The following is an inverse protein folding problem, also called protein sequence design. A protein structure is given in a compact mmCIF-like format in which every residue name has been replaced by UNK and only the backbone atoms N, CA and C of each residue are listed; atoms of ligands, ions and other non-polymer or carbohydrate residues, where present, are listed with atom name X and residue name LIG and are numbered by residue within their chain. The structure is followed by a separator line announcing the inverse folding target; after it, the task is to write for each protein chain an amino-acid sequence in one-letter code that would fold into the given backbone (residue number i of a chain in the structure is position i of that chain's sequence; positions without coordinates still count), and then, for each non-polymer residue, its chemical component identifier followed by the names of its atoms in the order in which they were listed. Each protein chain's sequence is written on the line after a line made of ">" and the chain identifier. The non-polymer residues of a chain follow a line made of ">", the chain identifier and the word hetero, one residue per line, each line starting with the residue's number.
data_IF_009451138494
#
_entry.id   IF_009451138494
#
_cell.length_a   1.000
_cell.length_b   1.000
_cell.length_c   1.000
_cell.angle_alpha   90.00
_cell.angle_beta   90.00
_cell.angle_gamma   90.00
#
_symmetry.space_group_name_H-M   'P 1'
#
loop_
_entity.id
_entity.type
_entity.pdbx_description
1 polymer ?
#
# COMPACT_ATOMS: atom_id res chain seq x y z
N UNK A 1 -15.54 3.88 -11.85
CA UNK A 1 -14.88 1.82 -12.14
C UNK A 1 -13.70 1.48 -11.20
N UNK A 2 -14.15 0.89 -10.82
CA UNK A 2 -12.98 -0.12 -9.89
C UNK A 2 -11.61 0.51 -10.67
N UNK A 3 -11.50 0.03 -11.51
CA UNK A 3 -10.34 -0.03 -12.48
C UNK A 3 -9.08 1.35 -12.19
N UNK A 4 -9.92 2.06 -11.45
CA UNK A 4 -8.83 3.84 -11.94
C UNK A 4 -7.23 3.40 -10.61
N UNK A 5 -7.91 2.93 -9.46
CA UNK A 5 -6.59 2.66 -8.88
C UNK A 5 -5.39 1.26 -9.65
N UNK A 6 -6.13 0.68 -10.01
CA UNK A 6 -5.36 -0.44 -10.66
C UNK A 6 -4.46 0.04 -11.81
N UNK A 7 -5.23 0.87 -12.70
CA UNK A 7 -4.83 1.72 -13.62
C UNK A 7 -3.97 2.34 -13.41
N UNK A 8 -3.85 3.41 -12.88
CA UNK A 8 -2.89 4.25 -11.81
C UNK A 8 -1.76 3.30 -11.96
N UNK A 9 -1.65 2.41 -10.94
CA UNK A 9 -0.42 1.27 -10.34
C UNK A 9 0.41 1.15 -11.92
N UNK A 10 -0.67 0.02 -12.99
CA UNK A 10 -0.13 -0.30 -13.77
C UNK A 10 0.40 0.40 -14.26
N UNK A 11 -0.40 1.98 -14.73
CA UNK A 11 0.54 2.55 -15.84
C UNK A 11 1.77 3.44 -15.37
N UNK A 12 1.81 4.12 -14.24
CA UNK A 12 2.70 4.74 -13.81
C UNK A 12 3.48 3.94 -12.89
N UNK A 13 3.39 3.14 -12.30
CA UNK A 13 4.57 2.07 -11.67
C UNK A 13 5.08 0.84 -12.88
N UNK A 14 4.32 0.72 -14.10
CA UNK A 14 4.63 -0.37 -14.80
C UNK A 14 4.74 -1.54 -13.65
N UNK A 15 3.69 -2.54 -13.00
CA UNK A 15 3.99 -3.30 -12.53
C UNK A 15 2.63 -4.16 -12.97
N UNK A 16 2.97 -4.95 -13.41
CA UNK A 16 1.97 -5.90 -13.63
C UNK A 16 1.54 -7.29 -12.36
N UNK A 17 1.96 -6.92 -11.66
CA UNK A 17 1.41 -7.97 -10.37
C UNK A 17 1.63 -6.94 -9.36
N UNK A 18 0.72 -7.03 -8.55
CA UNK A 18 0.44 -6.83 -7.46
C UNK A 18 0.70 -7.79 -5.83
N UNK A 19 1.49 -7.76 -4.86
CA UNK A 19 1.81 -7.91 -3.96
C UNK A 19 0.94 -8.03 -3.03
N UNK A 20 0.52 -8.84 -2.13
CA UNK A 20 -0.57 -9.15 -0.87
C UNK A 20 0.10 -9.66 -0.10
N UNK A 21 0.74 -9.09 1.34
CA UNK A 21 1.04 -9.57 2.31
C UNK A 21 -0.29 -9.70 3.60
N UNK A 22 -0.15 -10.58 4.06
CA UNK A 22 -1.16 -10.80 5.55
C UNK A 22 0.20 -11.06 6.12
N UNK A 23 -0.41 -10.43 7.16
CA UNK A 23 0.78 -10.39 8.90
C UNK A 23 -0.06 -10.72 9.91
N UNK A 24 0.17 -12.03 10.03
CA UNK A 24 -1.07 -12.08 11.61
C UNK A 24 -0.55 -11.82 12.83
N UNK A 25 -0.10 -10.63 12.82
CA UNK A 25 0.43 -10.04 14.03
C UNK A 25 -0.38 -9.36 15.21
N UNK A 26 -0.15 -8.82 16.14
CA UNK A 26 -0.99 -8.29 17.00
C UNK A 26 -0.31 -6.82 16.58
N UNK A 27 1.07 -6.82 16.65
CA UNK A 27 1.70 -5.78 16.78
C UNK A 27 1.41 -5.15 15.25
N UNK A 28 1.89 -3.50 15.25
CA UNK A 28 2.11 -2.49 13.88
C UNK A 28 3.03 -3.36 13.19
N UNK A 29 2.71 -2.80 11.78
CA UNK A 29 4.08 -3.25 10.62
C UNK A 29 4.89 -2.16 11.18
N UNK A 30 6.51 -2.36 11.19
CA UNK A 30 7.46 -1.73 11.26
C UNK A 30 8.05 -1.32 10.14
N UNK A 31 9.27 -0.80 10.55
CA UNK A 31 10.20 -0.44 8.93
C UNK A 31 10.89 -1.78 8.73
N UNK A 32 10.47 -2.70 9.55
CA UNK A 32 11.69 -3.74 9.12
C UNK A 32 11.20 -4.57 7.97
N UNK A 33 9.57 -4.44 8.45
CA UNK A 33 8.95 -5.42 7.03
C UNK A 33 8.67 -4.58 5.89
N UNK A 34 9.20 -3.11 5.96
CA UNK A 34 8.69 -2.40 5.25
C UNK A 34 10.03 -2.32 4.01
N UNK A 35 11.63 -2.56 4.42
CA UNK A 35 12.68 -3.10 4.23
C UNK A 35 12.45 -4.28 3.27
N UNK A 36 12.31 -5.53 3.98
CA UNK A 36 11.72 -6.67 3.61
C UNK A 36 10.87 -6.64 2.14
N UNK A 37 9.90 -6.10 2.36
CA UNK A 37 9.22 -5.90 1.03
C UNK A 37 10.06 -5.68 0.54
N UNK A 38 10.44 -4.20 0.73
CA UNK A 38 11.22 -2.83 -1.03
C UNK A 38 12.19 -4.13 -1.46
N UNK A 39 13.17 -5.04 -0.68
CA UNK A 39 13.70 -5.89 -1.15
C UNK A 39 13.33 -6.65 -2.03
N UNK A 40 12.30 -7.60 -1.52
CA UNK A 40 11.47 -8.39 -2.39
C UNK A 40 11.25 -7.70 -3.88
N UNK A 41 10.28 -6.57 -3.74
CA UNK A 41 9.99 -6.26 -4.79
C UNK A 41 11.32 -5.87 -5.68
N UNK A 42 12.11 -5.10 -5.54
CA UNK A 42 13.56 -5.20 -6.12
C UNK A 42 14.20 -6.43 -6.80
N UNK A 43 13.41 -7.90 -6.21
CA UNK A 43 14.29 -8.71 -6.72
C UNK A 43 13.13 -9.66 -7.63
N UNK A 44 12.15 -9.57 -7.82
CA UNK A 44 11.11 -9.74 -8.84
C UNK A 44 10.49 -8.85 -9.81
N UNK A 45 10.94 -9.21 -10.82
CA UNK A 45 10.12 -8.40 -12.39
C UNK A 45 9.02 -7.95 -12.20
N UNK A 46 8.39 -6.76 -12.81
CA UNK A 46 6.95 -6.73 -12.86
C UNK A 46 6.22 -6.52 -11.26
N UNK A 47 6.91 -6.12 -10.59
CA UNK A 47 6.55 -6.33 -9.20
C UNK A 47 6.76 -5.09 -8.33
N UNK A 48 6.33 -4.01 -8.60
CA UNK A 48 6.55 -2.65 -7.73
C UNK A 48 5.77 -2.03 -6.98
N UNK A 49 4.30 -2.80 -6.79
CA UNK A 49 3.32 -2.45 -5.39
C UNK A 49 3.22 -3.47 -4.81
N UNK A 50 3.25 -3.15 -3.41
CA UNK A 50 2.87 -4.35 -2.44
C UNK A 50 1.80 -3.75 -1.33
N UNK A 51 0.89 -4.40 -0.92
CA UNK A 51 0.25 -3.93 0.16
C UNK A 51 0.11 -4.66 1.00
N UNK A 52 0.34 -4.43 2.77
CA UNK A 52 0.46 -5.47 3.65
C UNK A 52 -0.45 -4.90 4.24
N UNK A 53 -1.09 -6.30 5.21
CA UNK A 53 -1.86 -6.10 5.63
C UNK A 53 -1.26 -6.85 7.19
N UNK A 54 -2.47 -5.64 8.20
CA UNK A 54 -2.19 -6.44 9.91
C UNK A 54 -3.00 -6.06 10.51
N UNK A 55 -3.42 -6.74 11.25
CA UNK A 55 -4.39 -6.21 12.81
C UNK A 55 -4.57 -5.15 12.96
N UNK A 56 -3.08 -4.35 13.51
CA UNK A 56 -3.29 -2.64 13.92
C UNK A 56 -2.49 -1.73 12.49
N UNK A 57 -2.17 -2.14 11.61
CA UNK A 57 -1.80 -1.03 10.23
C UNK A 57 -0.42 -1.07 10.71
N UNK A 58 0.36 0.27 10.55
CA UNK A 58 1.69 0.13 10.25
C UNK A 58 2.24 1.78 11.27
N UNK A 59 3.15 1.51 12.29
CA UNK A 59 3.48 2.40 13.03
C UNK A 59 4.16 3.67 12.61
N UNK A 60 4.43 4.69 12.57
CA UNK A 60 4.97 6.15 12.34
C UNK A 60 6.75 5.59 11.41
N UNK A 61 7.13 4.83 11.85
CA UNK A 61 8.65 4.89 11.23
C UNK A 61 8.54 3.58 9.95
N UNK A 62 7.02 2.65 10.11
CA UNK A 62 6.96 1.95 8.77
C UNK A 62 6.30 2.99 8.05
N UNK A 63 5.36 3.82 8.50
CA UNK A 63 4.85 4.95 7.14
C UNK A 63 6.27 5.53 6.63
N UNK A 64 6.72 6.09 7.11
CA UNK A 64 7.98 7.27 6.99
C UNK A 64 9.00 6.32 6.07
N UNK A 65 8.84 4.68 6.58
CA UNK A 65 10.15 4.18 5.29
C UNK A 65 9.50 3.59 4.35
N UNK A 66 7.95 3.73 4.14
CA UNK A 66 7.23 3.88 3.00
C UNK A 66 7.61 4.98 1.95
N UNK A 67 7.30 5.96 2.63
CA UNK A 67 7.00 6.86 1.56
C UNK A 67 8.69 7.55 1.03
N UNK A 68 9.76 6.99 1.45
CA UNK A 68 10.86 6.82 1.00
C UNK A 68 11.35 5.74 0.14
N UNK A 69 10.68 4.64 0.32
CA UNK A 69 10.56 3.90 -0.86
C UNK A 69 9.90 4.25 -1.60
N UNK A 70 8.66 5.00 -1.85
CA UNK A 70 8.01 5.65 -2.78
C UNK A 70 9.09 6.54 -4.07
N UNK A 71 9.58 7.49 -2.97
CA UNK A 71 10.36 8.59 -3.41
C UNK A 71 11.77 8.56 -3.79
N UNK A 72 12.13 7.32 -3.54
CA UNK A 72 13.51 7.11 -4.07
C UNK A 72 13.80 5.93 -4.64
N UNK A 73 12.80 4.98 -4.83
CA UNK A 73 12.74 3.85 -5.43
C UNK A 73 11.36 3.31 -6.30
N UNK A 74 10.29 4.20 -6.72
CA UNK A 74 9.86 4.16 -7.09
C UNK A 74 8.94 2.82 -6.73
N UNK A 75 9.04 2.33 -5.68
CA UNK A 75 8.11 0.99 -5.11
C UNK A 75 6.78 1.76 -4.55
N UNK A 76 5.94 1.24 -4.82
CA UNK A 76 4.39 1.58 -3.99
C UNK A 76 3.96 0.40 -2.64
N UNK A 77 4.30 0.62 -1.51
CA UNK A 77 3.66 0.13 -0.21
C UNK A 77 2.92 0.45 -0.26
N UNK A 78 1.88 0.04 0.39
CA UNK A 78 0.29 0.65 1.23
C UNK A 78 0.51 -0.19 2.37
N UNK A 79 0.29 -0.04 3.46
CA UNK A 79 -0.13 -1.05 4.75
C UNK A 79 -1.62 -0.62 5.20
N UNK A 80 -2.34 -1.97 5.25
CA UNK A 80 -3.79 -1.33 5.69
C UNK A 80 -3.98 -2.32 7.17
N UNK A 81 -4.69 -1.77 7.89
CA UNK A 81 -5.16 -2.12 9.05
C UNK A 81 -6.60 -3.08 8.92
N UNK A 82 -6.91 -3.75 9.87
CA UNK A 82 -8.18 -4.34 10.16
C UNK A 82 -9.73 -3.35 10.07
N UNK A 83 -9.26 -1.91 10.69
CA UNK A 83 -9.91 -0.77 10.51
C UNK A 83 -9.96 -0.09 9.07
N UNK A 84 -8.91 -0.38 8.27
CA UNK A 84 -8.77 0.05 6.94
C UNK A 84 -9.83 -0.94 6.40
N UNK A 85 -9.66 -1.97 6.58
CA UNK A 85 -10.57 -3.28 5.74
C UNK A 85 -12.36 -3.20 6.02
N UNK A 86 -12.49 -3.01 7.14
CA UNK A 86 -13.70 -2.51 7.61
C UNK A 86 -14.25 -1.33 6.65
N UNK A 87 -13.65 -0.15 6.66
CA UNK A 87 -13.80 0.78 6.03
C UNK A 87 -14.16 0.68 4.68
N UNK A 88 -13.31 -0.19 3.59
CA UNK A 88 -13.82 -0.56 2.63
C UNK A 88 -15.02 -1.50 2.72
N UNK A 89 -15.31 -2.05 3.16
CA UNK A 89 -16.30 -3.43 3.22
C UNK A 89 -17.34 -2.26 3.39
N UNK A 90 -17.59 -1.29 4.34
CA UNK A 90 -18.15 0.11 4.61
C UNK A 90 -18.98 0.59 3.12
N UNK A 91 -17.67 0.89 2.74
CA UNK A 91 -17.87 1.63 1.28
C UNK A 91 -18.43 0.68 0.38
N UNK A 92 -18.15 -0.59 0.03
CA UNK A 92 -18.79 -1.39 -1.07
C UNK A 92 -20.28 -1.66 -0.37
N UNK A 93 -20.85 -1.38 1.02
CA UNK A 93 -22.51 -1.50 1.54
C UNK A 93 -23.09 -0.61 1.11
N UNK A 94 -22.40 0.79 0.75
CA UNK A 94 -22.66 2.02 0.57
C UNK A 94 -22.98 2.31 -0.74
N UNK A 95 -22.74 1.25 -1.64
CA UNK A 95 -22.69 1.54 -3.20
C UNK A 95 -21.39 1.77 -3.49
N UNK A 96 -20.56 2.44 -2.80
CA UNK A 96 -18.97 2.99 -3.50
C UNK A 96 -18.18 2.14 -3.56
N UNK A 97 -16.87 2.71 -4.36
CA UNK A 97 -16.06 1.88 -4.76
C UNK A 97 -14.59 1.57 -3.71
N UNK A 98 -14.56 0.23 -3.33
CA UNK A 98 -13.62 0.26 -2.25
C UNK A 98 -12.05 0.61 -3.28
N UNK A 99 -12.00 0.48 -4.09
CA UNK A 99 -10.94 1.01 -4.88
C UNK A 99 -10.54 2.43 -4.32
N UNK A 100 -11.49 3.36 -4.17
CA UNK A 100 -11.28 4.37 -3.88
C UNK A 100 -10.49 5.12 -2.50
N UNK A 101 -10.43 3.76 -1.99
CA UNK A 101 -10.01 3.82 -0.56
C UNK A 101 -8.71 4.05 -0.92
N UNK A 102 -7.73 2.94 -1.72
CA UNK A 102 -6.56 2.76 -1.71
C UNK A 102 -5.91 3.75 -2.57
N UNK A 103 -6.75 4.46 -3.42
CA UNK A 103 -6.65 5.56 -4.14
C UNK A 103 -6.09 6.68 -3.56
N UNK A 104 -6.69 6.85 -2.45
CA UNK A 104 -6.94 7.73 -1.65
C UNK A 104 -5.39 7.92 -0.65
N UNK A 105 -5.94 6.73 -0.02
CA UNK A 105 -3.83 7.05 0.31
C UNK A 105 -2.57 7.00 -0.51
N UNK A 106 -2.78 6.49 -1.85
CA UNK A 106 -1.60 6.91 -2.80
C UNK A 106 -1.85 8.07 -2.76
N UNK A 107 -2.55 8.84 -3.13
CA UNK A 107 -2.58 10.60 -3.15
C UNK A 107 -2.02 10.77 -1.84
N UNK A 108 -2.47 10.52 -0.71
CA UNK A 108 -2.04 11.45 0.81
C UNK A 108 -0.60 10.81 0.51
N UNK A 109 0.37 9.66 -0.02
CA UNK A 109 1.58 9.30 0.12
C UNK A 109 2.39 10.50 -0.50
N UNK A 110 1.46 10.44 -2.21
CA UNK A 110 2.57 11.46 -2.81
C UNK A 110 2.41 12.86 -2.35
N UNK A 111 1.40 13.09 -2.21
CA UNK A 111 1.39 14.52 -1.49
C UNK A 111 2.12 14.87 -0.39
N UNK A 112 2.97 13.88 0.63
CA UNK A 112 3.69 13.98 1.65
C UNK A 112 5.26 13.48 1.03
N UNK A 113 5.64 12.85 0.28
CA UNK A 113 7.15 12.63 -0.74
C UNK A 113 7.87 13.69 0.10
N UNK A 114 7.68 14.54 -0.15
CA UNK A 114 8.88 15.47 0.71
C UNK A 114 9.01 16.03 1.76
N UNK A 115 8.15 14.96 2.82
CA UNK A 115 8.22 15.08 4.77
C UNK A 115 8.81 14.37 4.90
#
# INVERSE_FOLDING_TARGET
>A
MDQDFFDTVKNYFRTKYIVFEFKNYSDRITQKEIFTTEKYLYEKALRKVAIIISRSGADAHALWAAKGSLRENGKLILCLSDQDLVEMLDMKDRGELPAEFLSAMLDDLLMHLEK
#
